data_IF_340440914617
#
_entry.id   IF_340440914617
#
_cell.length_a   1.000
_cell.length_b   1.000
_cell.length_c   1.000
_cell.angle_alpha   90.00
_cell.angle_beta   90.00
_cell.angle_gamma   90.00
#
_symmetry.space_group_name_H-M   'P 1'
#
loop_
_entity.id
_entity.type
_entity.pdbx_description
1 polymer ?
#
# COMPACT_ATOMS: atom_id res chain seq x y z
N UNK A 1 12.05 -1.35 -22.20
CA UNK A 1 12.44 -0.24 -21.12
C UNK A 1 12.16 -1.65 -20.04
N UNK A 2 12.82 -2.22 -19.36
CA UNK A 2 13.20 -3.13 -18.10
C UNK A 2 12.91 -2.51 -16.95
N UNK A 3 11.60 -2.09 -16.12
CA UNK A 3 11.16 -2.17 -14.81
C UNK A 3 12.16 -3.05 -13.95
N UNK A 4 13.25 -2.30 -13.35
CA UNK A 4 14.06 -2.82 -12.48
C UNK A 4 13.03 -2.61 -11.11
N UNK A 5 12.69 -4.14 -10.54
CA UNK A 5 12.45 -4.33 -9.63
C UNK A 5 13.28 -3.47 -8.38
N UNK A 6 12.73 -2.78 -7.17
CA UNK A 6 13.48 -2.60 -6.27
C UNK A 6 12.67 -2.95 -5.05
N UNK A 7 13.48 -3.58 -4.47
CA UNK A 7 13.06 -4.37 -2.87
C UNK A 7 13.97 -2.83 -2.30
N UNK A 8 12.88 -2.21 -1.32
CA UNK A 8 13.34 -1.12 -0.94
C UNK A 8 13.27 -1.97 0.92
N UNK A 9 14.70 -1.53 1.88
CA UNK A 9 14.89 -2.03 2.85
C UNK A 9 14.15 -1.18 3.97
N UNK A 10 13.65 0.20 4.05
CA UNK A 10 13.11 1.58 4.33
C UNK A 10 12.41 1.96 3.08
N UNK A 11 10.72 2.52 3.58
CA UNK A 11 10.18 3.36 3.56
C UNK A 11 10.67 4.23 2.53
N UNK A 12 11.66 5.00 3.68
CA UNK A 12 12.45 6.14 3.37
C UNK A 12 13.29 6.08 1.86
N UNK A 13 13.54 5.06 1.63
CA UNK A 13 14.45 4.84 0.38
C UNK A 13 13.34 4.75 -0.54
N UNK A 14 12.23 4.98 -0.95
CA UNK A 14 11.53 4.58 -2.11
C UNK A 14 11.22 6.11 -2.87
N UNK A 15 11.69 5.73 -4.23
CA UNK A 15 11.44 6.77 -5.20
C UNK A 15 10.89 6.70 -6.05
N UNK A 16 10.00 7.77 -7.03
CA UNK A 16 8.92 7.76 -7.50
C UNK A 16 9.49 7.04 -8.76
N UNK A 17 8.24 6.41 -9.55
CA UNK A 17 8.56 5.67 -10.96
C UNK A 17 9.03 4.80 -10.61
N UNK A 18 9.33 4.23 -9.71
CA UNK A 18 9.33 2.73 -9.69
C UNK A 18 8.08 1.72 -9.27
N UNK A 19 8.47 0.65 -9.11
CA UNK A 19 7.74 -0.41 -8.13
C UNK A 19 8.27 -1.15 -7.31
N UNK A 20 7.81 -0.45 -6.38
CA UNK A 20 8.07 -0.75 -4.87
C UNK A 20 7.67 -2.22 -4.18
N UNK A 21 8.83 -2.42 -2.87
CA UNK A 21 8.14 -3.72 -2.28
C UNK A 21 8.60 -3.25 -1.41
N UNK A 22 8.18 -3.46 0.10
CA UNK A 22 8.36 -3.35 1.27
C UNK A 22 7.29 -3.46 2.51
N UNK A 23 7.78 -3.57 3.77
CA UNK A 23 7.00 -4.40 4.58
C UNK A 23 6.77 -3.11 5.69
N UNK A 24 5.17 -3.28 6.20
CA UNK A 24 4.49 -2.35 6.61
C UNK A 24 3.78 -2.96 7.77
N UNK A 25 2.81 -1.93 8.82
CA UNK A 25 2.01 -1.95 9.50
C UNK A 25 0.82 -1.38 8.72
N UNK A 26 -0.29 -2.15 9.51
CA UNK A 26 -1.70 -1.19 8.55
C UNK A 26 -2.03 -0.55 9.41
N UNK A 27 -1.86 1.21 9.03
CA UNK A 27 -2.70 2.26 10.65
C UNK A 27 -3.90 2.23 10.35
N UNK A 28 -4.17 2.05 9.19
CA UNK A 28 -6.05 2.89 8.80
C UNK A 28 -6.30 1.95 7.41
N UNK A 29 -7.39 1.70 7.15
CA UNK A 29 -7.82 1.41 5.89
C UNK A 29 -9.29 2.04 5.46
N UNK A 30 -9.28 2.85 4.76
CA UNK A 30 -11.14 3.19 4.32
C UNK A 30 -11.96 1.74 3.83
N UNK A 31 -13.15 1.89 4.05
CA UNK A 31 -13.98 1.21 3.32
C UNK A 31 -13.99 1.50 2.11
N UNK A 32 -14.64 -0.06 0.96
CA UNK A 32 -14.40 0.62 -0.51
C UNK A 32 -15.75 2.03 -1.27
N UNK A 33 -14.76 2.61 -1.56
CA UNK A 33 -15.51 3.66 -2.15
C UNK A 33 -15.47 4.13 -3.68
N UNK A 34 -16.85 4.91 -3.98
CA UNK A 34 -16.91 4.56 -5.37
C UNK A 34 -16.25 5.95 -5.56
N UNK A 35 -15.69 5.92 -7.04
CA UNK A 35 -14.97 7.52 -7.45
C UNK A 35 -16.19 8.00 -8.90
N UNK A 36 -15.67 9.40 -9.18
CA UNK A 36 -16.49 9.72 -10.10
C UNK A 36 -17.14 8.85 -11.31
N UNK A 37 -15.87 8.57 -11.56
CA UNK A 37 -15.75 7.52 -12.51
C UNK A 37 -16.69 6.42 -12.66
N UNK A 38 -17.16 5.75 -11.46
CA UNK A 38 -17.67 4.65 -11.22
C UNK A 38 -16.71 3.44 -10.87
N UNK A 39 -15.22 3.70 -10.89
CA UNK A 39 -14.52 2.64 -10.35
C UNK A 39 -14.21 2.79 -8.70
N UNK A 40 -14.67 1.18 -8.07
CA UNK A 40 -14.46 1.02 -6.71
C UNK A 40 -12.77 1.72 -6.28
N UNK A 41 -12.14 2.05 -5.26
CA UNK A 41 -11.36 2.13 -4.50
C UNK A 41 -11.27 2.24 -3.05
N UNK A 42 -9.99 2.10 -2.54
CA UNK A 42 -10.13 2.34 -0.86
C UNK A 42 -8.48 2.62 -0.51
N UNK A 43 -8.50 3.23 0.09
CA UNK A 43 -7.22 4.67 0.97
C UNK A 43 -6.90 3.71 2.31
N UNK A 44 -5.35 3.62 2.20
CA UNK A 44 -5.22 3.50 3.65
C UNK A 44 -3.92 4.29 4.15
N UNK A 45 -3.72 4.03 5.23
CA UNK A 45 -2.28 4.33 5.88
C UNK A 45 -1.53 3.27 6.19
N UNK A 46 -0.07 3.19 6.04
CA UNK A 46 0.51 2.05 6.57
C UNK A 46 1.84 2.39 7.12
N UNK A 47 2.64 2.52 8.40
CA UNK A 47 3.57 2.62 8.93
C UNK A 47 4.93 1.51 8.78
N UNK A 48 6.21 1.85 8.99
CA UNK A 48 7.23 1.36 8.80
C UNK A 48 8.67 2.85 9.43
N UNK A 49 9.11 2.09 10.98
CA UNK A 49 9.93 3.00 11.46
C UNK A 49 9.88 3.86 12.12
N UNK A 50 8.90 4.51 12.29
CA UNK A 50 8.38 5.81 12.35
C UNK A 50 8.05 6.76 10.97
N UNK A 51 7.98 6.54 9.47
CA UNK A 51 7.91 7.12 8.98
C UNK A 51 6.20 6.49 8.25
N UNK A 52 5.39 7.23 7.52
CA UNK A 52 4.16 6.64 7.31
C UNK A 52 3.73 7.23 5.95
N UNK A 53 3.38 6.32 5.36
CA UNK A 53 2.90 6.18 3.60
C UNK A 53 1.35 6.04 3.31
N UNK A 54 0.69 6.81 2.65
CA UNK A 54 -0.30 6.73 2.19
C UNK A 54 -0.64 5.58 0.97
N UNK A 55 -1.52 4.72 1.28
CA UNK A 55 -1.87 3.40 0.10
C UNK A 55 -2.58 3.61 -0.15
N UNK A 56 -3.40 3.29 -2.15
CA UNK A 56 -4.28 3.32 -2.58
C UNK A 56 -4.30 2.09 -3.20
N UNK A 57 -5.85 1.12 -3.02
CA UNK A 57 -5.87 -0.10 -3.70
C UNK A 57 -7.10 0.20 -4.68
N UNK A 58 -7.15 -0.84 -5.79
CA UNK A 58 -8.53 -1.22 -6.64
C UNK A 58 -9.31 -2.34 -6.25
N UNK A 59 -8.94 -3.00 -5.24
CA UNK A 59 -9.71 -5.04 -5.59
C UNK A 59 -10.08 -4.53 -3.87
N UNK A 60 -11.32 -5.01 -4.11
CA UNK A 60 -12.23 -5.35 -2.60
C UNK A 60 -11.63 -6.81 -2.01
N UNK A 61 -10.97 -7.88 -2.88
CA UNK A 61 -10.31 -8.71 -2.12
C UNK A 61 -9.35 -8.41 -1.07
N UNK A 62 -8.15 -7.58 -1.61
CA UNK A 62 -7.15 -6.73 -1.11
C UNK A 62 -7.59 -6.06 -0.24
N UNK A 63 -8.16 -5.07 -0.10
CA UNK A 63 -8.96 -4.40 1.58
C UNK A 63 -9.60 -5.48 2.21
N UNK A 64 -9.75 -6.64 1.99
CA UNK A 64 -10.31 -7.53 3.38
C UNK A 64 -8.95 -7.89 3.44
N UNK A 65 -8.51 -8.91 2.54
CA UNK A 65 -7.06 -9.52 3.08
C UNK A 65 -6.28 -8.38 4.03
N UNK A 66 -6.10 -7.17 3.84
CA UNK A 66 -5.15 -5.97 4.56
C UNK A 66 -6.19 -5.70 5.58
N UNK A 67 -7.46 -6.07 6.04
CA UNK A 67 -8.07 -5.49 6.79
C UNK A 67 -7.97 -7.15 8.19
N UNK A 68 -7.98 -7.89 7.45
CA UNK A 68 -7.77 -8.95 8.35
C UNK A 68 -6.17 -9.20 9.30
N UNK A 69 -5.43 -8.61 8.31
CA UNK A 69 -4.03 -8.54 8.66
C UNK A 69 -4.11 -7.06 9.90
N UNK A 70 -4.31 -6.31 9.40
CA UNK A 70 -4.64 -4.85 10.27
C UNK A 70 -4.70 -5.50 11.83
N UNK A 71 -6.54 -6.00 12.00
CA UNK A 71 -6.64 -6.94 12.70
C UNK A 71 -5.79 -7.41 13.79
N UNK A 72 -5.58 -8.01 13.10
CA UNK A 72 -4.40 -9.35 14.03
C UNK A 72 -3.12 -8.54 14.27
N UNK A 73 -3.06 -7.22 13.71
CA UNK A 73 -1.71 -6.21 14.35
C UNK A 73 -0.33 -6.97 14.23
N UNK A 74 -0.38 -7.55 12.48
CA UNK A 74 0.82 -7.94 11.67
C UNK A 74 0.98 -7.23 10.92
N UNK A 75 2.74 -7.30 10.51
CA UNK A 75 3.32 -6.40 9.08
C UNK A 75 2.41 -7.45 7.78
N UNK A 76 2.46 -6.49 6.86
CA UNK A 76 1.88 -6.78 5.68
C UNK A 76 3.45 -7.11 4.71
N UNK A 77 3.59 -7.17 3.80
CA UNK A 77 4.67 -7.34 2.70
C UNK A 77 3.96 -6.99 1.25
N UNK A 78 3.90 -5.58 0.92
CA UNK A 78 3.59 -5.23 0.02
C UNK A 78 4.52 -5.22 -1.38
N UNK A 79 3.96 -5.67 -2.65
CA UNK A 79 4.38 -5.47 -4.07
C UNK A 79 3.58 -5.26 -4.67
N UNK A 80 4.37 -4.45 -5.92
CA UNK A 80 4.39 -4.37 -7.25
C UNK A 80 3.69 -2.97 -6.89
N UNK A 81 3.96 -1.74 -5.89
CA UNK A 81 3.22 -0.50 -5.48
C UNK A 81 3.85 0.26 -6.63
N UNK A 82 3.24 1.04 -7.29
CA UNK A 82 3.65 2.31 -8.16
C UNK A 82 3.62 3.45 -7.26
N UNK A 83 4.62 3.81 -6.87
CA UNK A 83 4.58 5.18 -6.06
C UNK A 83 4.57 6.53 -7.02
N UNK A 84 3.66 7.08 -6.33
CA UNK A 84 3.34 8.79 -6.68
C UNK A 84 3.69 9.48 -5.60
N UNK A 85 3.88 11.04 -6.39
CA UNK A 85 3.99 12.01 -5.79
C UNK A 85 2.42 12.64 -5.39
#
# INVERSE_FOLDING_TARGET
MSRKRLTFESLSDIKEGCNAEFDAAIEFLSPMKKSTTGREYYHGKVTEGGSSFRIAGLDSKSRAKLSAISAAKSQVHLTNCKVKE
#
